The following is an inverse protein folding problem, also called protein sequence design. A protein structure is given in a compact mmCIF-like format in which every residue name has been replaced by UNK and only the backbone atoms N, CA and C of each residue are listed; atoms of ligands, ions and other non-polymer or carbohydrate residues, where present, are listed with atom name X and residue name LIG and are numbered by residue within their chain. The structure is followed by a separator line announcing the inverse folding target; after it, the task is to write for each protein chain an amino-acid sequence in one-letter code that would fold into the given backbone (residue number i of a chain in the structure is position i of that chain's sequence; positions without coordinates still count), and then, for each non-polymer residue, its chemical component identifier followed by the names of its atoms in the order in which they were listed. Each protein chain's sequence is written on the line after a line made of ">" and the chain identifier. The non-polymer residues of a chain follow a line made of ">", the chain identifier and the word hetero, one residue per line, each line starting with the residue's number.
data_IF_557277064305
#
_entry.id   IF_557277064305
#
_cell.length_a   1.000
_cell.length_b   1.000
_cell.length_c   1.000
_cell.angle_alpha   90.00
_cell.angle_beta   90.00
_cell.angle_gamma   90.00
#
_symmetry.space_group_name_H-M   'P 1'
#
loop_
_entity.id
_entity.type
_entity.pdbx_description
1 polymer ?
#
# COMPACT_ATOMS: atom_id res chain seq x y z
N UNK A 1 3.48 16.89 14.64
CA UNK A 1 3.84 15.48 14.61
C UNK A 1 4.80 14.67 13.81
N UNK A 2 5.72 13.99 13.73
CA UNK A 2 6.48 13.66 13.28
C UNK A 2 6.04 12.25 12.00
N UNK A 3 4.97 12.03 12.60
CA UNK A 3 4.45 10.95 12.37
C UNK A 3 3.14 10.97 12.29
N UNK A 4 2.11 12.03 10.73
CA UNK A 4 1.12 12.53 11.08
C UNK A 4 0.09 11.45 10.57
N UNK A 5 0.25 10.76 9.48
CA UNK A 5 -0.58 9.73 8.86
C UNK A 5 -1.23 8.49 9.55
N UNK A 6 -2.16 8.28 9.62
CA UNK A 6 -2.86 7.41 9.90
C UNK A 6 -2.83 6.44 8.98
N UNK A 7 -2.35 5.37 8.96
CA UNK A 7 -2.61 3.86 8.39
C UNK A 7 -2.98 2.70 8.76
N UNK A 8 -4.34 2.21 7.88
CA UNK A 8 -5.07 1.24 8.71
C UNK A 8 -5.60 0.29 7.20
N UNK A 9 -6.10 -0.78 7.84
CA UNK A 9 -6.47 -1.96 6.90
C UNK A 9 -8.17 -1.52 6.97
N UNK A 10 -8.74 -1.35 5.51
CA UNK A 10 -10.20 -0.82 5.61
C UNK A 10 -11.11 -2.14 5.24
N UNK A 11 -10.56 -2.92 5.22
CA UNK A 11 -11.29 -4.37 4.91
C UNK A 11 -11.75 -5.15 5.73
N UNK A 12 -12.78 -5.34 5.87
CA UNK A 12 -14.56 -5.66 6.82
C UNK A 12 -14.65 -6.95 6.29
N UNK A 13 -13.89 -7.73 5.77
CA UNK A 13 -14.28 -9.47 5.63
C UNK A 13 -13.42 -10.44 6.57
N UNK A 14 -13.77 -11.87 5.79
CA UNK A 14 -12.70 -12.87 7.24
C UNK A 14 -12.24 -13.32 6.53
N UNK A 15 -11.97 -13.12 5.51
CA UNK A 15 -10.80 -13.63 4.10
C UNK A 15 -9.31 -13.21 4.43
N UNK A 16 -8.51 -14.01 5.30
CA UNK A 16 -7.75 -13.57 5.52
C UNK A 16 -5.88 -13.05 4.57
N UNK A 17 -6.63 -13.63 3.35
CA UNK A 17 -5.62 -13.03 2.00
C UNK A 17 -5.97 -11.84 1.96
N UNK A 18 -7.15 -10.91 2.18
CA UNK A 18 -7.81 -9.89 1.70
C UNK A 18 -7.51 -8.56 2.67
N UNK A 19 -7.14 -7.90 1.86
CA UNK A 19 -6.65 -6.61 2.66
C UNK A 19 -7.12 -5.20 1.59
N UNK A 20 -7.65 -4.12 2.49
CA UNK A 20 -7.86 -2.62 1.79
C UNK A 20 -6.87 -2.23 2.44
N UNK A 21 -5.60 -1.32 2.29
CA UNK A 21 -4.92 -1.19 3.55
C UNK A 21 -5.05 1.00 3.02
N UNK A 22 -4.90 1.47 3.60
CA UNK A 22 -5.24 3.18 3.48
C UNK A 22 -4.49 3.86 4.15
N UNK A 23 -4.35 4.89 4.02
CA UNK A 23 -3.58 6.08 4.64
C UNK A 23 -4.56 7.55 4.46
N UNK A 24 -4.57 8.66 5.69
CA UNK A 24 -5.40 9.76 5.70
C UNK A 24 -4.87 10.41 6.66
N UNK A 25 -5.16 11.65 6.71
CA UNK A 25 -4.35 12.86 7.29
C UNK A 25 -5.39 13.31 8.17
N UNK A 26 -5.43 13.42 9.57
CA UNK A 26 -6.69 14.01 10.11
C UNK A 26 -8.29 13.55 9.28
N UNK A 27 -8.50 12.66 9.15
CA UNK A 27 -10.05 12.72 7.92
C UNK A 27 -10.00 13.29 7.16
N UNK A 28 -8.68 13.38 6.20
CA UNK A 28 -8.78 13.51 4.88
C UNK A 28 -9.09 12.60 4.17
N UNK A 29 -9.19 13.29 2.89
CA UNK A 29 -9.28 11.96 1.34
C UNK A 29 -8.09 11.22 2.20
N UNK A 30 -8.70 9.30 1.61
CA UNK A 30 -8.13 8.44 1.85
C UNK A 30 -7.17 7.78 0.60
N UNK A 31 -6.23 7.44 0.39
CA UNK A 31 -5.20 6.94 -0.30
C UNK A 31 -4.79 5.37 0.09
N UNK A 32 -5.39 5.17 -1.09
CA UNK A 32 -4.78 3.36 -1.63
C UNK A 32 -3.59 3.24 -1.38
N UNK A 33 -2.91 2.56 -0.59
CA UNK A 33 -1.59 2.02 -0.19
C UNK A 33 -1.39 0.53 -0.25
N UNK A 34 0.10 0.02 -0.22
CA UNK A 34 0.21 -1.22 -0.37
C UNK A 34 1.44 -1.65 0.99
N UNK A 35 1.20 -3.14 0.91
CA UNK A 35 2.52 -3.29 2.15
C UNK A 35 3.63 -3.47 1.46
N UNK A 36 5.03 -3.01 2.25
CA UNK A 36 6.46 -3.73 1.25
C UNK A 36 7.07 -4.32 1.76
N UNK A 37 7.18 -4.83 2.79
CA UNK A 37 7.70 -5.74 4.37
C UNK A 37 7.45 -6.77 4.32
N UNK A 38 7.24 -8.07 3.81
CA UNK A 38 6.57 -9.02 3.89
C UNK A 38 6.40 -9.85 5.07
N UNK A 39 8.09 -9.41 5.86
CA UNK A 39 8.09 -9.92 7.46
C UNK A 39 7.23 -9.47 7.99
N UNK A 40 6.95 -8.30 8.39
CA UNK A 40 6.33 -7.17 8.98
C UNK A 40 5.09 -7.39 9.08
N UNK A 41 4.35 -6.99 10.47
CA UNK A 41 2.85 -7.06 10.52
C UNK A 41 2.03 -5.83 9.99
N UNK A 42 1.37 -6.33 9.13
CA UNK A 42 0.03 -5.66 8.69
C UNK A 42 -0.61 -4.12 9.45
N UNK A 43 -0.70 -3.09 8.66
CA UNK A 43 -1.76 -2.21 9.64
C UNK A 43 -2.87 -2.44 10.26
N UNK A 44 -3.19 -2.46 11.61
CA UNK A 44 -4.47 -2.83 12.23
C UNK A 44 -5.32 -2.47 11.56
N UNK A 45 -6.96 -3.31 11.75
CA UNK A 45 -8.07 -2.81 10.96
C UNK A 45 -9.00 -1.65 11.75
N UNK A 46 -9.69 -0.42 10.90
CA UNK A 46 -9.78 1.00 10.77
C UNK A 46 -10.17 0.60 12.42
N UNK A 47 -11.13 -0.32 13.04
CA UNK A 47 -11.98 -0.40 14.49
C UNK A 47 -10.71 -0.52 15.66
N UNK A 48 -9.96 -1.04 14.90
CA UNK A 48 -9.03 -1.24 16.24
C UNK A 48 -8.53 -0.05 17.24
N UNK A 49 -8.56 -0.59 18.53
CA UNK A 49 -8.22 0.38 19.48
C UNK A 49 -6.55 1.17 19.26
N UNK A 50 -5.96 0.50 18.80
CA UNK A 50 -4.58 0.52 18.46
C UNK A 50 -4.42 0.83 16.81
N UNK A 51 -3.18 2.40 16.85
CA UNK A 51 -3.71 2.72 15.78
C UNK A 51 -2.11 2.93 15.54
N UNK A 52 -1.68 2.71 13.77
CA UNK A 52 -0.32 2.87 13.35
C UNK A 52 -0.51 4.02 12.44
N UNK A 53 0.88 5.24 13.15
CA UNK A 53 1.25 6.21 12.79
C UNK A 53 2.75 6.36 11.64
N UNK A 54 2.39 6.87 10.46
CA UNK A 54 3.07 6.85 9.96
C UNK A 54 3.26 8.70 9.22
N UNK A 55 4.95 8.16 8.58
CA UNK A 55 5.72 9.94 7.99
C UNK A 55 5.85 9.30 6.71
N UNK A 56 5.44 10.81 5.84
CA UNK A 56 5.56 10.07 4.69
C UNK A 56 6.89 10.64 3.99
N UNK A 57 7.54 9.90 2.92
CA UNK A 57 8.78 10.07 2.51
C UNK A 57 8.83 9.83 1.05
N UNK A 58 9.83 10.86 0.17
CA UNK A 58 9.55 11.17 -1.23
C UNK A 58 9.88 9.11 -1.71
N UNK A 59 8.95 9.16 -2.84
CA UNK A 59 8.96 7.63 -3.87
C UNK A 59 10.29 7.30 -4.82
N UNK A 60 11.49 7.54 -4.14
CA UNK A 60 12.65 7.54 -4.62
C UNK A 60 13.25 6.45 -4.61
N UNK A 61 14.45 5.95 -5.36
CA UNK A 61 15.29 4.60 -5.02
C UNK A 61 15.93 4.86 -3.64
N UNK A 62 16.84 5.39 -3.12
CA UNK A 62 17.16 5.22 -2.28
C UNK A 62 16.47 5.54 -1.09
N UNK A 63 15.26 5.99 -0.91
CA UNK A 63 14.32 5.60 0.49
C UNK A 63 13.87 4.09 0.47
N UNK A 64 13.42 3.55 -1.05
CA UNK A 64 12.76 2.31 -1.26
C UNK A 64 14.12 1.43 -0.71
N UNK A 65 15.64 1.67 -1.52
CA UNK A 65 16.31 0.77 -0.08
C UNK A 65 16.29 1.28 1.00
N UNK A 66 16.08 1.79 1.58
CA UNK A 66 16.32 2.39 3.16
C UNK A 66 15.73 1.53 3.98
N UNK A 67 14.35 1.09 3.14
CA UNK A 67 13.21 1.16 3.98
C UNK A 67 12.90 -0.38 3.59
N UNK A 68 13.39 -1.05 2.45
CA UNK A 68 12.69 -2.33 1.98
C UNK A 68 13.40 -3.43 2.73
N UNK A 69 13.17 -4.26 3.36
CA UNK A 69 13.76 -5.67 4.20
C UNK A 69 14.54 -6.14 3.30
N UNK A 70 13.86 -6.74 1.82
CA UNK A 70 14.94 -7.14 0.68
C UNK A 70 14.20 -5.92 -0.60
N UNK A 71 15.22 -6.00 -1.69
CA UNK A 71 14.80 -5.05 -2.81
C UNK A 71 15.30 -6.07 -4.14
N UNK A 72 14.75 -6.00 -4.86
CA UNK A 72 15.37 -6.57 -6.14
C UNK A 72 16.45 -5.82 -6.96
N UNK A 73 17.64 -6.55 -7.21
CA UNK A 73 18.79 -6.25 -7.60
C UNK A 73 18.68 -5.58 -8.97
N UNK A 74 17.42 -4.85 -9.32
CA UNK A 74 17.37 -4.32 -10.74
C UNK A 74 17.51 -2.79 -11.04
N UNK A 75 18.05 -2.64 -12.19
CA UNK A 75 17.84 -1.13 -12.47
C UNK A 75 16.18 -0.50 -12.60
N UNK A 76 16.66 0.62 -11.95
CA UNK A 76 15.10 1.85 -11.79
C UNK A 76 14.36 0.80 -11.54
N UNK A 77 13.91 0.72 -10.33
CA UNK A 77 12.85 -0.20 -9.51
C UNK A 77 11.99 0.95 -9.15
N UNK A 78 12.54 2.04 -8.87
CA UNK A 78 11.45 3.44 -8.59
C UNK A 78 10.55 3.14 -9.45
N UNK A 79 10.75 3.34 -11.07
CA UNK A 79 10.38 3.38 -12.23
C UNK A 79 9.35 1.97 -12.19
N UNK A 80 9.89 0.76 -11.85
CA UNK A 80 9.04 -0.67 -12.18
C UNK A 80 8.04 -0.58 -11.16
N UNK A 81 8.11 0.19 -9.94
CA UNK A 81 7.03 0.11 -8.52
C UNK A 81 6.00 1.07 -9.45
N UNK A 82 6.88 1.98 -9.77
CA UNK A 82 5.55 3.44 -10.52
C UNK A 82 4.45 2.44 -11.55
N UNK A 83 5.30 2.26 -12.19
CA UNK A 83 4.34 1.19 -13.37
C UNK A 83 3.74 -0.07 -12.67
N UNK A 84 3.75 -0.65 -11.74
CA UNK A 84 2.91 -1.45 -11.45
C UNK A 84 1.66 -0.64 -10.52
N UNK A 85 2.15 0.08 -9.80
CA UNK A 85 1.24 1.13 -9.44
C UNK A 85 0.28 2.04 -10.39
N UNK A 86 0.76 2.31 -10.93
CA UNK A 86 0.19 2.92 -12.31
C UNK A 86 -1.28 1.99 -12.91
N UNK A 87 -0.36 0.85 -13.31
CA UNK A 87 -1.71 0.17 -13.92
C UNK A 87 -2.48 -1.04 -13.33
N UNK A 88 -2.18 -1.25 -11.75
CA UNK A 88 -2.62 -1.71 -10.42
C UNK A 88 -3.89 -0.98 -10.25
N UNK A 89 -4.61 -1.04 -8.83
CA UNK A 89 -5.66 -1.04 -8.09
C UNK A 89 -5.14 0.55 -7.76
N UNK A 90 -6.49 1.11 -7.86
CA UNK A 90 -7.52 1.37 -8.72
C UNK A 90 -7.05 2.52 -9.83
N UNK A 91 -6.25 2.87 -9.80
CA UNK A 91 -5.69 3.74 -11.06
C UNK A 91 -6.01 3.06 -12.44
N UNK A 92 -5.40 1.47 -12.63
CA UNK A 92 -6.00 0.93 -13.82
C UNK A 92 -5.67 1.43 -15.23
N UNK A 93 -4.54 2.04 -15.23
CA UNK A 93 -4.44 3.08 -16.37
C UNK A 93 -4.45 2.04 -17.94
N UNK A 94 -4.50 1.17 -18.25
CA UNK A 94 -4.23 0.08 -19.18
C UNK A 94 -5.41 -1.03 -19.33
N UNK A 95 -6.68 -1.13 -18.54
CA UNK A 95 -7.07 -2.08 -18.00
C UNK A 95 -6.56 -3.43 -17.93
N UNK A 96 -5.47 -3.39 -17.20
CA UNK A 96 -5.20 -4.83 -16.72
C UNK A 96 -5.86 -5.49 -15.77
N UNK A 97 -6.63 -4.59 -15.16
CA UNK A 97 -7.21 -5.25 -13.87
C UNK A 97 -8.49 -5.43 -13.92
N UNK A 98 -8.94 -5.26 -15.49
CA UNK A 98 -10.19 -5.39 -15.60
C UNK A 98 -10.85 -6.56 -15.27
N UNK A 99 -12.28 -6.68 -15.37
CA UNK A 99 -12.94 -7.74 -14.75
C UNK A 99 -12.65 -8.07 -13.59
N UNK A 100 -11.49 -7.87 -12.57
CA UNK A 100 -11.55 -8.43 -11.39
C UNK A 100 -12.53 -7.50 -10.28
N UNK A 101 -12.78 -8.23 -9.35
CA UNK A 101 -13.50 -7.20 -8.09
C UNK A 101 -12.45 -6.72 -7.16
N UNK A 102 -13.14 -5.45 -6.63
CA UNK A 102 -12.13 -4.60 -6.17
C UNK A 102 -10.79 -5.53 -5.24
N UNK A 103 -11.31 -6.29 -4.38
CA UNK A 103 -10.55 -7.38 -3.20
C UNK A 103 -8.66 -8.02 -4.27
N UNK A 104 -9.70 -8.53 -5.39
CA UNK A 104 -8.84 -9.43 -5.91
C UNK A 104 -8.17 -8.37 -6.88
N UNK A 105 -8.28 -7.52 -7.60
CA UNK A 105 -7.26 -6.40 -7.95
C UNK A 105 -6.84 -5.66 -7.09
N UNK A 106 -6.63 -5.29 -5.87
CA UNK A 106 -6.24 -5.12 -4.69
C UNK A 106 -4.63 -6.28 -4.54
N UNK A 107 -5.17 -7.38 -4.40
CA UNK A 107 -4.79 -8.43 -4.25
C UNK A 107 -3.20 -9.03 -5.46
N UNK A 108 -3.88 -8.65 -6.41
CA UNK A 108 -3.02 -9.00 -7.85
C UNK A 108 -2.30 -7.80 -7.91
N UNK A 109 -2.18 -6.52 -6.93
CA UNK A 109 -1.59 -5.33 -7.09
C UNK A 109 -0.42 -5.85 -6.19
N UNK A 110 -1.08 -6.03 -5.25
CA UNK A 110 0.34 -6.00 -3.78
C UNK A 110 1.38 -7.67 -4.12
#
# INVERSE_FOLDING_TARGET
>A
PEFPWYGYDAYSGWKPRYHDLKVNLKGSKEYQVYCFNLNKSFPYKVNSSVKKWYKRHEGNEEVFKKFADRIKNEPDVSRKILSVIYNGYYENANGIMDNLSPENAILVTQ
#
